data_IF_267995210935
#
_entry.id   IF_267995210935
#
_cell.length_a   1.000
_cell.length_b   1.000
_cell.length_c   1.000
_cell.angle_alpha   90.00
_cell.angle_beta   90.00
_cell.angle_gamma   90.00
#
_symmetry.space_group_name_H-M   'P 1'
#
loop_
_entity.id
_entity.type
_entity.pdbx_description
1 polymer ?
#
# COMPACT_ATOMS: atom_id res chain seq x y z
N UNK A 1 -54.68 -12.77 -2.65
CA UNK A 1 -53.42 -12.59 -1.59
C UNK A 1 -52.59 -11.85 -2.39
N UNK A 2 -53.17 -10.29 -2.47
CA UNK A 2 -52.30 -9.54 -3.13
C UNK A 2 -51.54 -8.43 -2.03
N UNK A 3 -49.75 -9.05 -1.97
CA UNK A 3 -48.99 -8.23 -1.58
C UNK A 3 -49.03 -6.52 -1.63
N UNK A 4 -49.85 -6.15 -0.75
CA UNK A 4 -49.33 -4.56 -0.70
C UNK A 4 -47.95 -4.13 -0.36
N UNK A 5 -47.20 -4.21 -1.45
CA UNK A 5 -45.90 -3.30 -1.12
C UNK A 5 -46.31 -1.59 -0.38
N UNK A 6 -46.76 -1.41 0.71
CA UNK A 6 -46.62 -0.06 0.93
C UNK A 6 -44.76 0.47 1.06
N UNK A 7 -44.84 1.36 0.12
CA UNK A 7 -43.77 2.51 -0.78
C UNK A 7 -44.09 3.67 1.15
N UNK A 8 -42.91 3.35 1.49
CA UNK A 8 -42.47 4.27 2.85
C UNK A 8 -41.91 5.21 1.63
N UNK A 9 -42.58 6.13 1.93
CA UNK A 9 -42.21 7.75 1.74
C UNK A 9 -41.75 8.37 2.86
N UNK A 10 -40.22 8.51 2.44
CA UNK A 10 -39.53 8.68 3.59
C UNK A 10 -39.41 10.08 3.46
N UNK A 11 -40.10 10.96 4.14
CA UNK A 11 -40.35 12.19 4.93
C UNK A 11 -38.92 12.66 4.88
N UNK A 12 -38.69 13.47 3.71
CA UNK A 12 -37.66 14.63 3.48
C UNK A 12 -37.59 15.86 4.52
N UNK A 13 -36.96 15.36 5.40
CA UNK A 13 -36.24 16.64 6.21
C UNK A 13 -36.09 17.62 5.52
N UNK A 14 -36.70 18.48 5.80
CA UNK A 14 -36.36 19.99 4.63
C UNK A 14 -34.75 20.41 4.97
N UNK A 15 -34.24 20.87 4.18
CA UNK A 15 -32.56 20.90 4.15
C UNK A 15 -32.09 22.30 4.90
N UNK A 16 -33.62 22.96 4.99
CA UNK A 16 -33.07 24.28 5.17
C UNK A 16 -32.80 24.98 6.79
N UNK A 17 -32.94 23.43 8.30
CA UNK A 17 -32.56 23.99 9.21
C UNK A 17 -31.37 23.08 9.44
N UNK A 18 -30.45 22.30 8.79
CA UNK A 18 -28.99 22.00 8.92
C UNK A 18 -28.02 22.66 8.34
N UNK A 19 -28.18 24.00 7.10
CA UNK A 19 -27.19 24.82 6.51
C UNK A 19 -26.07 25.68 7.02
N UNK A 20 -26.23 26.63 8.53
CA UNK A 20 -26.04 27.73 9.21
C UNK A 20 -24.78 27.04 9.92
N UNK A 21 -24.72 25.67 10.15
CA UNK A 21 -23.50 25.81 11.66
C UNK A 21 -22.78 24.37 11.12
N UNK A 22 -23.62 24.10 9.81
CA UNK A 22 -23.12 22.56 9.15
C UNK A 22 -21.74 22.44 8.76
N UNK A 23 -21.85 23.39 7.61
CA UNK A 23 -20.92 23.75 6.67
C UNK A 23 -19.32 24.27 7.87
N UNK A 24 -19.28 25.16 8.36
CA UNK A 24 -18.23 25.09 9.03
C UNK A 24 -17.88 24.59 9.60
N UNK A 25 -18.23 23.66 10.17
CA UNK A 25 -17.47 22.57 10.53
C UNK A 25 -17.04 21.38 10.47
N UNK A 26 -17.78 21.27 8.85
CA UNK A 26 -17.48 20.13 8.06
C UNK A 26 -16.02 20.40 7.23
N UNK A 27 -15.91 21.83 6.98
CA UNK A 27 -14.89 22.50 6.09
C UNK A 27 -13.86 22.44 7.58
N UNK A 28 -14.17 23.22 8.69
CA UNK A 28 -12.77 22.83 9.52
C UNK A 28 -12.56 21.54 10.26
N UNK A 29 -13.31 20.59 9.94
CA UNK A 29 -12.67 19.10 9.99
C UNK A 29 -11.56 18.99 8.91
N UNK A 30 -11.78 19.50 7.78
CA UNK A 30 -11.34 18.84 6.41
C UNK A 30 -9.85 19.81 6.47
N UNK A 31 -9.46 20.71 7.25
CA UNK A 31 -7.94 20.56 8.00
C UNK A 31 -7.72 20.46 8.92
N UNK A 32 -7.44 18.80 8.05
CA UNK A 32 -6.37 17.89 9.07
C UNK A 32 -4.89 18.94 8.98
N UNK A 33 -4.51 19.08 10.07
CA UNK A 33 -3.44 19.94 10.35
C UNK A 33 -2.56 17.99 10.43
N UNK A 34 -2.53 17.84 9.47
CA UNK A 34 -1.77 16.05 9.91
C UNK A 34 -0.33 16.29 10.88
N UNK A 35 -1.28 15.75 11.96
CA UNK A 35 -0.54 15.56 13.18
C UNK A 35 0.93 14.64 13.03
N UNK A 36 1.96 14.93 13.68
CA UNK A 36 3.18 14.51 13.78
C UNK A 36 3.32 13.28 13.69
N UNK A 37 2.47 12.60 14.17
CA UNK A 37 1.99 10.79 14.14
C UNK A 37 0.97 10.27 13.05
N UNK A 38 0.13 11.17 12.04
CA UNK A 38 0.08 10.48 11.05
C UNK A 38 1.01 10.79 9.99
N UNK A 39 1.77 11.53 9.74
CA UNK A 39 2.71 11.62 9.37
C UNK A 39 4.17 11.02 9.57
N UNK A 40 3.98 10.42 10.55
CA UNK A 40 5.24 9.10 10.76
C UNK A 40 4.13 7.80 10.56
N UNK A 41 3.02 7.75 10.20
CA UNK A 41 2.30 6.55 9.85
C UNK A 41 2.43 6.89 7.98
N UNK A 42 2.25 7.78 7.99
CA UNK A 42 2.41 7.48 6.17
C UNK A 42 3.69 7.04 6.22
N UNK A 43 4.71 8.25 6.20
CA UNK A 43 6.20 7.39 6.39
C UNK A 43 6.41 5.83 6.09
N UNK A 44 5.75 5.06 7.61
CA UNK A 44 6.45 3.91 7.85
C UNK A 44 5.51 2.87 6.75
N UNK A 45 4.52 3.68 7.14
CA UNK A 45 3.35 2.69 5.25
C UNK A 45 4.05 2.38 4.14
N UNK A 46 4.12 3.62 3.67
CA UNK A 46 5.23 3.41 2.41
C UNK A 46 6.57 2.87 2.38
N UNK A 47 6.97 3.30 3.68
CA UNK A 47 8.57 2.81 3.33
C UNK A 47 8.25 0.90 3.59
N UNK A 48 7.47 0.59 4.45
CA UNK A 48 6.88 -1.19 4.32
C UNK A 48 6.66 -1.36 3.28
N UNK A 49 5.90 -0.92 2.17
CA UNK A 49 5.71 -1.22 0.76
C UNK A 49 7.04 -0.92 -0.20
N UNK A 50 7.59 -0.35 -0.13
CA UNK A 50 8.62 0.33 -0.95
C UNK A 50 10.40 -0.88 -0.27
N UNK A 51 10.11 -0.93 0.72
CA UNK A 51 10.73 -2.21 1.43
C UNK A 51 10.14 -3.39 0.46
N UNK A 52 9.08 -4.16 0.52
CA UNK A 52 8.71 -5.50 -0.12
C UNK A 52 8.77 -5.23 -1.35
N UNK A 53 8.17 -3.96 -1.73
CA UNK A 53 8.27 -4.29 -3.24
C UNK A 53 9.71 -4.26 -3.87
N UNK A 54 10.66 -3.44 -3.38
CA UNK A 54 12.33 -3.51 -3.53
C UNK A 54 13.00 -4.82 -2.92
N UNK A 55 12.32 -5.73 -2.19
CA UNK A 55 12.76 -7.10 -2.03
C UNK A 55 12.72 -8.37 -2.76
N UNK A 56 10.70 -8.04 -3.26
CA UNK A 56 10.73 -9.09 -4.25
C UNK A 56 11.38 -8.70 -5.87
N UNK A 57 11.29 -7.36 -6.09
CA UNK A 57 11.94 -7.14 -7.18
C UNK A 57 13.93 -7.43 -7.31
N UNK A 58 14.22 -7.31 -6.52
CA UNK A 58 15.40 -8.03 -6.10
C UNK A 58 15.84 -9.27 -6.16
N UNK A 59 14.77 -10.38 -5.60
CA UNK A 59 14.77 -11.38 -5.69
C UNK A 59 14.64 -12.14 -7.12
N UNK A 60 13.80 -11.65 -8.01
CA UNK A 60 13.24 -12.00 -9.08
C UNK A 60 14.29 -11.80 -10.36
N UNK A 61 14.94 -10.39 -9.88
CA UNK A 61 15.96 -10.02 -10.86
C UNK A 61 17.23 -10.57 -10.62
N UNK A 62 17.93 -11.20 -9.27
CA UNK A 62 18.90 -11.40 -9.42
C UNK A 62 19.44 -10.03 -8.90
N UNK A 63 19.33 -9.31 -8.39
CA UNK A 63 19.86 -8.34 -8.27
C UNK A 63 21.25 -8.07 -7.44
N UNK A 64 22.24 -7.10 -7.64
CA UNK A 64 23.44 -7.01 -6.94
C UNK A 64 24.09 -7.59 -6.62
N UNK A 65 24.43 -8.81 -7.58
CA UNK A 65 25.40 -8.39 -8.33
C UNK A 65 25.45 -7.29 -9.40
N UNK A 66 25.73 -6.44 -9.07
CA UNK A 66 25.75 -5.08 -10.10
C UNK A 66 26.73 -5.35 -11.66
N UNK A 67 27.92 -6.33 -10.89
CA UNK A 67 28.50 -6.12 -11.92
C UNK A 67 28.31 -7.37 -12.55
N UNK A 68 27.50 -8.39 -12.08
CA UNK A 68 27.12 -9.41 -12.92
C UNK A 68 26.17 -8.33 -13.98
N UNK A 69 25.56 -7.62 -13.57
CA UNK A 69 24.19 -6.53 -14.12
C UNK A 69 25.06 -6.04 -15.15
N UNK A 70 26.46 -5.56 -15.23
CA UNK A 70 27.17 -5.01 -16.15
C UNK A 70 27.90 -6.34 -17.16
N UNK A 71 28.12 -7.06 -16.49
CA UNK A 71 28.89 -8.41 -17.18
C UNK A 71 27.19 -9.38 -17.65
N UNK A 72 26.39 -8.97 -17.49
CA UNK A 72 25.21 -9.96 -17.94
C UNK A 72 24.81 -9.89 -19.26
N UNK A 73 24.98 -10.91 -20.10
CA UNK A 73 24.73 -10.96 -21.87
C UNK A 73 23.15 -10.75 -21.59
N UNK A 74 22.45 -11.30 -20.32
CA UNK A 74 21.16 -12.01 -20.69
C UNK A 74 20.21 -10.59 -20.65
N UNK A 75 19.17 -9.95 -21.99
CA UNK A 75 18.52 -9.29 -21.83
C UNK A 75 17.54 -9.25 -20.93
N UNK A 76 17.02 -10.41 -20.45
CA UNK A 76 15.74 -10.90 -19.27
C UNK A 76 16.36 -10.30 -17.98
N UNK A 77 17.30 -10.12 -17.40
CA UNK A 77 18.07 -9.68 -16.26
C UNK A 77 17.73 -8.17 -16.08
N UNK A 78 18.33 -7.42 -17.10
CA UNK A 78 18.60 -5.94 -17.64
C UNK A 78 16.81 -5.65 -17.21
N UNK A 79 16.36 -6.17 -18.25
CA UNK A 79 14.84 -5.51 -18.01
C UNK A 79 13.83 -5.60 -16.50
N UNK A 80 14.21 -7.10 -15.61
CA UNK A 80 13.89 -7.46 -14.72
C UNK A 80 14.55 -5.81 -13.77
N UNK A 81 15.83 -5.67 -13.60
CA UNK A 81 16.25 -4.81 -13.34
C UNK A 81 15.76 -3.57 -13.50
N UNK A 82 15.70 -3.01 -14.83
CA UNK A 82 14.86 -1.58 -15.14
C UNK A 82 13.67 -1.45 -14.32
N UNK A 83 13.02 -2.71 -13.96
CA UNK A 83 11.49 -2.90 -13.64
C UNK A 83 11.60 -2.21 -12.32
N UNK A 84 12.53 -2.74 -11.65
CA UNK A 84 12.88 -2.30 -10.33
C UNK A 84 12.98 -1.33 -10.17
N UNK A 85 14.23 -0.66 -10.71
CA UNK A 85 14.69 0.67 -10.52
C UNK A 85 13.30 1.33 -10.53
N UNK A 86 12.29 1.41 -11.81
CA UNK A 86 11.31 1.90 -12.01
C UNK A 86 10.50 1.94 -10.64
N UNK A 87 10.28 0.92 -10.55
CA UNK A 87 9.26 0.92 -9.53
C UNK A 87 9.84 1.21 -8.18
N UNK A 88 10.72 1.60 -7.94
CA UNK A 88 11.56 2.09 -6.60
C UNK A 88 11.30 3.96 -7.14
N UNK A 89 12.02 4.24 -8.20
CA UNK A 89 11.45 5.47 -8.60
C UNK A 89 10.23 6.25 -8.29
N UNK A 90 9.37 4.96 -9.26
CA UNK A 90 7.54 5.89 -8.92
C UNK A 90 7.22 5.81 -7.28
N UNK A 91 7.94 4.69 -6.34
CA UNK A 91 7.40 5.03 -4.99
C UNK A 91 8.32 5.69 -4.50
N UNK A 92 8.55 6.00 -4.86
CA UNK A 92 10.58 7.01 -3.89
C UNK A 92 9.91 8.31 -4.31
N UNK A 93 8.79 8.62 -5.55
CA UNK A 93 8.41 10.22 -6.02
C UNK A 93 7.28 10.27 -5.02
N UNK A 94 6.45 9.32 -4.48
CA UNK A 94 5.12 9.29 -4.18
C UNK A 94 5.33 9.36 -2.09
N UNK A 95 6.45 8.80 -1.80
CA UNK A 95 6.09 8.19 -0.53
C UNK A 95 7.61 10.15 0.11
N UNK A 96 8.01 10.43 -0.68
CA UNK A 96 9.04 11.55 -0.37
C UNK A 96 10.45 10.93 -0.60
N UNK A 97 11.43 11.85 -0.21
CA UNK A 97 12.52 11.65 -0.31
C UNK A 97 13.25 10.40 1.49
N UNK A 98 12.65 10.65 2.55
CA UNK A 98 12.82 10.20 3.76
C UNK A 98 12.07 8.93 3.18
N UNK A 99 11.09 8.78 3.62
CA UNK A 99 10.41 6.96 3.07
C UNK A 99 11.11 6.63 1.82
N UNK A 100 11.29 6.97 0.95
CA UNK A 100 12.22 6.44 -0.26
C UNK A 100 13.52 5.97 0.19
N UNK A 101 14.20 6.58 0.99
CA UNK A 101 15.64 6.06 1.88
C UNK A 101 15.44 5.07 2.22
N UNK A 102 14.61 5.47 3.29
CA UNK A 102 14.66 4.01 4.43
C UNK A 102 13.90 2.76 4.21
N UNK A 103 12.96 2.84 3.09
CA UNK A 103 12.55 2.02 2.28
C UNK A 103 13.27 1.48 2.01
N UNK A 104 13.93 1.86 0.50
CA UNK A 104 15.11 1.06 -0.11
C UNK A 104 16.27 0.75 0.88
N UNK A 105 16.48 1.36 1.96
CA UNK A 105 17.66 0.61 2.78
C UNK A 105 17.22 -0.32 3.35
N UNK A 106 15.68 -0.70 3.87
CA UNK A 106 15.46 -1.75 5.08
C UNK A 106 15.02 -3.20 3.87
N UNK A 107 14.42 -2.77 2.45
CA UNK A 107 14.94 -3.65 1.44
C UNK A 107 16.06 -4.17 1.13
N UNK A 108 16.51 -3.47 0.58
CA UNK A 108 18.24 -4.32 0.67
C UNK A 108 18.79 -5.05 1.46
N UNK A 109 18.62 -4.12 2.81
CA UNK A 109 19.13 -4.40 3.93
C UNK A 109 18.76 -6.19 3.71
N UNK A 110 17.14 -6.43 3.70
CA UNK A 110 16.60 -7.75 3.87
C UNK A 110 16.89 -8.89 2.87
N UNK A 111 16.68 -8.04 1.49
CA UNK A 111 17.96 -8.74 0.15
C UNK A 111 19.07 -9.42 1.01
N UNK A 112 20.27 -8.57 0.80
CA UNK A 112 21.49 -9.01 1.46
C UNK A 112 21.55 -10.23 2.37
N UNK A 113 20.60 -10.11 3.50
CA UNK A 113 20.90 -10.63 4.41
C UNK A 113 20.31 -12.18 4.04
N UNK A 114 18.80 -12.14 3.69
CA UNK A 114 18.50 -13.18 2.83
C UNK A 114 18.90 -14.37 1.90
N UNK A 115 19.27 -13.44 0.53
CA UNK A 115 19.55 -13.85 -0.74
C UNK A 115 21.48 -13.99 -0.88
N UNK A 116 21.95 -12.90 -0.17
CA UNK A 116 23.52 -13.34 -0.41
C UNK A 116 24.45 -13.13 1.02
N UNK A 117 23.43 -13.25 2.04
CA UNK A 117 23.92 -13.85 3.13
C UNK A 117 25.16 -12.80 3.97
N UNK A 118 25.71 -11.99 3.26
CA UNK A 118 26.23 -10.91 3.42
C UNK A 118 26.33 -9.73 3.30
N UNK A 119 26.40 -8.99 4.35
CA UNK A 119 25.57 -7.24 4.19
C UNK A 119 27.15 -6.34 3.85
N UNK A 120 27.07 -5.34 2.57
CA UNK A 120 27.65 -4.75 2.25
C UNK A 120 27.32 -3.29 2.41
N UNK A 121 27.80 -2.81 2.97
CA UNK A 121 27.34 -1.66 3.23
C UNK A 121 27.06 -0.26 2.39
N UNK A 122 28.21 -0.52 1.52
CA UNK A 122 28.34 0.38 0.05
C UNK A 122 26.67 -0.02 -1.05
N UNK A 123 26.25 -1.29 -0.94
CA UNK A 123 25.13 -1.33 -1.99
C UNK A 123 24.04 -0.52 -0.86
N UNK A 124 23.55 -0.99 0.54
CA UNK A 124 22.72 -0.25 1.75
C UNK A 124 22.56 1.48 0.76
N UNK A 125 24.22 2.21 0.93
CA UNK A 125 24.41 3.37 0.95
C UNK A 125 23.38 3.78 -0.65
N UNK A 126 24.00 3.00 -2.18
CA UNK A 126 23.37 3.12 -2.92
C UNK A 126 22.11 3.37 -3.33
N UNK A 127 21.20 1.85 -2.18
CA UNK A 127 19.97 2.19 -2.08
C UNK A 127 19.20 3.17 -1.78
N UNK A 128 20.02 3.61 -0.65
CA UNK A 128 19.11 5.00 0.11
C UNK A 128 18.99 6.46 -0.95
N UNK A 129 20.49 6.29 -1.61
CA UNK A 129 20.68 7.26 -2.25
C UNK A 129 20.05 7.29 -3.53
N UNK A 130 19.47 5.90 -4.33
CA UNK A 130 18.84 5.89 -5.25
C UNK A 130 16.99 6.17 -4.56
N UNK A 131 17.58 5.79 -3.65
CA UNK A 131 15.52 6.23 -2.98
C UNK A 131 15.03 7.41 -2.35
N UNK A 132 15.88 7.96 -1.46
CA UNK A 132 16.24 9.60 -1.40
C UNK A 132 16.28 10.47 -2.12
N UNK A 133 16.82 9.95 -3.61
CA UNK A 133 17.41 10.65 -4.55
C UNK A 133 15.63 10.81 -5.36
N UNK A 134 14.97 10.20 -5.78
CA UNK A 134 14.17 9.79 -6.16
C UNK A 134 12.74 10.11 -5.60
N UNK A 135 12.79 10.42 -4.59
CA UNK A 135 11.81 10.93 -3.62
C UNK A 135 12.23 13.03 -3.52
N UNK A 136 13.20 13.59 -3.80
CA UNK A 136 13.52 14.57 -4.21
C UNK A 136 12.62 15.47 -5.09
N UNK A 137 12.54 15.02 -6.28
CA UNK A 137 11.23 15.19 -6.93
C UNK A 137 9.96 14.98 -6.91
N UNK A 138 9.46 14.90 -5.19
CA UNK A 138 8.28 14.53 -4.77
C UNK A 138 6.99 15.03 -5.09
N UNK A 139 6.05 14.33 -6.23
CA UNK A 139 4.76 15.09 -6.62
C UNK A 139 4.35 15.86 -5.34
N UNK A 140 4.06 17.15 -6.22
CA UNK A 140 3.52 18.15 -4.88
C UNK A 140 2.22 17.89 -5.25
N UNK A 141 1.52 17.75 -3.59
CA UNK A 141 0.15 17.20 -3.65
C UNK A 141 -0.92 18.44 -4.56
N UNK A 142 -0.52 19.63 -4.61
CA UNK A 142 -1.31 21.02 -5.27
C UNK A 142 -1.18 21.04 -6.59
N UNK A 143 -0.25 20.26 -7.22
CA UNK A 143 0.04 20.23 -8.72
C UNK A 143 -0.52 18.63 -9.03
N UNK A 144 -2.02 18.85 -9.83
CA UNK A 144 -2.66 17.82 -10.14
C UNK A 144 -1.94 16.81 -11.39
N UNK A 145 -1.32 15.29 -11.66
CA UNK A 145 -1.19 14.61 -12.33
C UNK A 145 -0.71 15.29 -13.84
N UNK A 146 -2.05 16.18 -14.38
CA UNK A 146 -2.24 17.17 -15.60
C UNK A 146 -1.26 17.85 -15.52
N UNK A 147 -1.10 19.18 -14.47
CA UNK A 147 -0.33 20.35 -14.39
C UNK A 147 1.08 20.19 -14.11
N UNK A 148 1.69 18.88 -13.49
CA UNK A 148 2.65 18.33 -14.22
C UNK A 148 3.52 18.15 -15.48
N UNK A 149 3.75 19.33 -15.59
CA UNK A 149 4.88 19.17 -16.68
C UNK A 149 5.15 18.43 -17.18
N UNK A 150 5.31 17.44 -18.20
CA UNK A 150 5.67 15.96 -18.85
C UNK A 150 6.94 16.09 -18.44
N UNK A 151 7.55 17.12 -18.43
CA UNK A 151 8.94 18.01 -18.32
C UNK A 151 9.55 17.75 -17.01
N UNK A 152 8.82 18.10 -15.77
CA UNK A 152 9.66 17.71 -14.39
C UNK A 152 9.80 16.36 -13.71
N UNK A 153 8.79 15.22 -14.48
CA UNK A 153 9.01 14.02 -14.57
C UNK A 153 10.06 13.44 -15.44
N UNK A 154 9.88 14.58 -16.56
CA UNK A 154 11.19 13.95 -17.79
C UNK A 154 12.69 13.99 -16.87
N UNK A 155 12.74 15.53 -16.03
CA UNK A 155 13.65 16.05 -15.30
C UNK A 155 14.41 14.75 -14.13
N UNK A 156 13.53 14.78 -13.29
CA UNK A 156 13.33 13.20 -12.00
C UNK A 156 13.92 12.01 -13.01
N UNK A 157 12.98 11.58 -13.90
CA UNK A 157 13.79 10.51 -14.82
C UNK A 157 14.97 10.69 -15.18
N UNK A 158 15.71 11.61 -15.56
CA UNK A 158 17.04 12.11 -16.25
C UNK A 158 17.76 11.91 -14.82
N UNK A 159 17.38 13.13 -14.03
CA UNK A 159 18.44 13.20 -13.06
C UNK A 159 18.52 11.79 -12.13
N UNK A 160 17.49 10.89 -12.25
CA UNK A 160 18.11 9.41 -11.54
C UNK A 160 18.66 8.76 -12.67
N UNK A 161 18.87 8.73 -13.71
CA UNK A 161 19.71 8.38 -14.73
C UNK A 161 20.84 8.62 -14.89
N UNK A 162 21.53 10.04 -14.43
CA UNK A 162 22.82 10.51 -14.19
C UNK A 162 23.54 10.33 -12.35
N UNK A 163 21.95 9.67 -11.88
CA UNK A 163 22.71 9.50 -10.24
C UNK A 163 22.78 8.10 -10.43
N UNK A 164 22.50 7.17 -10.99
CA UNK A 164 22.62 5.83 -11.35
C UNK A 164 24.29 5.88 -12.05
N UNK A 165 24.13 6.43 -13.00
CA UNK A 165 25.37 6.93 -13.57
C UNK A 165 26.90 7.23 -12.59
N UNK A 166 26.70 8.35 -12.07
CA UNK A 166 27.54 8.40 -10.93
C UNK A 166 27.50 7.12 -9.97
N UNK A 167 26.72 6.48 -9.30
CA UNK A 167 26.81 5.84 -8.41
C UNK A 167 27.94 4.30 -8.88
N UNK A 168 27.31 4.02 -10.38
CA UNK A 168 27.79 2.84 -10.85
C UNK A 168 29.52 3.56 -11.76
N UNK A 169 29.91 4.87 -11.75
CA UNK A 169 30.71 5.14 -11.81
C UNK A 169 31.54 4.98 -10.45
N UNK A 170 31.07 5.51 -9.28
CA UNK A 170 31.42 5.22 -8.01
C UNK A 170 31.97 4.15 -7.18
N UNK A 171 31.03 3.02 -7.63
CA UNK A 171 31.21 1.48 -7.36
C UNK A 171 32.77 0.74 -8.01
N UNK A 172 32.26 1.57 -9.60
CA UNK A 172 33.43 0.77 -10.04
C UNK A 172 35.02 1.32 -9.64
N UNK A 173 34.93 2.62 -9.32
CA UNK A 173 36.21 3.24 -8.56
C UNK A 173 36.69 2.28 -7.20
N UNK A 174 35.57 2.87 -6.24
CA UNK A 174 36.02 2.10 -5.25
C UNK A 174 36.53 0.30 -5.25
N UNK A 175 35.59 -0.53 -6.08
CA UNK A 175 35.98 -2.01 -6.43
C UNK A 175 37.59 -2.28 -6.78
N UNK A 176 37.76 -1.25 -8.22
CA UNK A 176 38.79 -1.61 -8.97
C UNK A 176 40.17 -0.55 -8.50
N UNK A 177 40.31 -0.12 -7.38
CA UNK A 177 41.78 0.57 -7.19
C UNK A 177 42.57 0.82 -8.01
N UNK A 178 43.07 1.74 -9.15
CA UNK A 178 43.75 1.84 -9.74
C UNK A 178 43.94 0.90 -11.07
N UNK A 179 42.36 0.81 -11.44
CA UNK A 179 41.77 0.97 -13.46
C UNK A 179 41.74 2.07 -13.84
N UNK A 180 43.18 1.66 -14.61
CA UNK A 180 43.54 2.38 -15.59
C UNK A 180 42.18 2.76 -16.85
N UNK A 181 41.80 3.60 -17.47
CA UNK A 181 40.84 3.96 -18.10
C UNK A 181 41.21 3.41 -19.59
N UNK A 182 42.24 3.05 -19.85
CA UNK A 182 43.15 3.12 -20.98
C UNK A 182 42.97 1.09 -20.81
N UNK A 183 43.03 0.57 -19.92
CA UNK A 183 42.99 -1.36 -19.96
C UNK A 183 41.84 -1.63 -20.64
N UNK A 184 42.04 -2.70 -21.18
CA UNK A 184 41.43 -3.16 -22.36
C UNK A 184 39.81 -3.32 -21.21
N UNK A 185 39.86 -3.58 -19.63
CA UNK A 185 38.69 -4.05 -18.62
C UNK A 185 38.28 -2.80 -18.67
N UNK A 186 39.10 -1.12 -18.57
CA UNK A 186 38.61 -0.12 -18.14
C UNK A 186 37.89 0.12 -19.33
N UNK A 187 38.17 -0.44 -20.93
CA UNK A 187 37.55 0.34 -22.10
C UNK A 187 36.12 -0.75 -22.09
N UNK A 188 36.30 -2.28 -21.77
CA UNK A 188 34.98 -2.91 -22.01
C UNK A 188 34.02 -2.24 -20.58
N UNK A 189 34.42 -2.22 -19.43
CA UNK A 189 33.52 -1.38 -18.69
C UNK A 189 32.52 -0.08 -19.16
N UNK A 190 33.89 0.74 -19.48
CA UNK A 190 33.33 2.03 -19.91
C UNK A 190 32.06 1.89 -21.33
N UNK A 191 32.38 0.92 -22.41
CA UNK A 191 31.05 0.84 -22.94
C UNK A 191 30.08 -0.08 -22.73
N UNK A 192 29.76 -1.30 -21.52
CA UNK A 192 29.27 -1.11 -20.81
C UNK A 192 28.60 -0.45 -20.32
N UNK A 193 28.70 0.39 -19.45
CA UNK A 193 28.42 1.47 -18.97
C UNK A 193 27.24 2.45 -19.43
N UNK A 194 28.21 2.96 -20.56
CA UNK A 194 27.66 3.55 -21.82
C UNK A 194 26.58 2.76 -22.28
N UNK A 195 26.70 1.77 -22.46
CA UNK A 195 25.39 0.59 -23.18
C UNK A 195 24.08 0.64 -22.43
N UNK A 196 24.67 0.55 -21.21
CA UNK A 196 23.03 0.27 -20.26
C UNK A 196 22.74 1.74 -19.82
N UNK A 197 23.61 2.96 -19.40
CA UNK A 197 23.07 4.42 -19.32
C UNK A 197 22.02 4.95 -20.40
N UNK A 198 21.85 4.05 -21.98
CA UNK A 198 22.03 4.92 -22.96
C UNK A 198 20.15 3.77 -22.86
N UNK A 199 20.38 2.99 -22.63
CA UNK A 199 19.04 1.53 -22.20
C UNK A 199 18.09 2.42 -21.16
N UNK A 200 18.99 3.08 -20.20
CA UNK A 200 18.06 3.24 -19.13
C UNK A 200 17.84 4.53 -19.44
N UNK A 201 18.29 5.55 -20.02
CA UNK A 201 17.50 6.67 -20.44
C UNK A 201 16.50 6.58 -21.63
N UNK A 202 16.99 5.48 -22.70
CA UNK A 202 15.55 5.04 -23.94
C UNK A 202 14.33 4.36 -23.03
N UNK A 203 14.49 3.41 -21.85
CA UNK A 203 13.39 3.29 -21.04
C UNK A 203 12.57 4.24 -20.50
N UNK A 204 13.42 5.05 -19.76
CA UNK A 204 12.52 6.21 -19.26
C UNK A 204 12.08 7.28 -20.38
N UNK A 205 12.68 7.37 -21.42
CA UNK A 205 12.22 8.15 -22.49
C UNK A 205 10.90 7.69 -22.88
N UNK A 206 10.99 6.61 -23.31
CA UNK A 206 9.75 5.81 -24.18
C UNK A 206 8.77 4.89 -23.21
N UNK A 207 9.09 4.62 -21.97
CA UNK A 207 7.92 3.89 -21.52
C UNK A 207 8.02 4.76 -19.57
N UNK A 208 8.51 5.84 -19.36
CA UNK A 208 8.28 6.56 -18.70
C UNK A 208 6.92 7.41 -18.75
N UNK A 209 6.71 8.09 -19.97
CA UNK A 209 5.73 8.61 -20.12
C UNK A 209 4.31 7.96 -20.11
N UNK A 210 4.64 7.03 -20.78
CA UNK A 210 3.09 5.84 -21.38
C UNK A 210 3.16 5.36 -19.50
N UNK A 211 4.10 5.45 -18.90
CA UNK A 211 3.75 4.18 -17.42
C UNK A 211 2.87 5.68 -16.75
N UNK A 212 3.04 6.75 -16.68
CA UNK A 212 2.65 7.71 -16.27
C UNK A 212 1.27 8.13 -16.86
N UNK A 213 1.03 8.37 -18.13
CA UNK A 213 -0.14 8.21 -18.40
C UNK A 213 -0.97 7.24 -18.30
N UNK A 214 -0.79 6.11 -18.90
CA UNK A 214 -1.44 5.05 -17.93
C UNK A 214 -2.05 4.91 -16.47
N UNK A 215 -0.86 5.09 -15.23
CA UNK A 215 -1.25 5.48 -14.26
C UNK A 215 -2.18 6.58 -13.69
N UNK A 216 -1.92 7.74 -14.57
CA UNK A 216 -2.80 8.82 -13.97
C UNK A 216 -4.58 8.60 -15.11
N UNK A 217 -4.58 7.74 -16.07
CA UNK A 217 -5.94 6.79 -16.42
C UNK A 217 -6.50 6.14 -15.46
N UNK A 218 -5.67 5.08 -15.15
CA UNK A 218 -5.79 4.64 -13.64
C UNK A 218 -6.35 4.90 -12.54
N UNK A 219 -5.17 6.07 -11.62
CA UNK A 219 -5.70 6.53 -10.94
C UNK A 219 -7.10 7.82 -10.74
N UNK A 220 -7.38 8.36 -12.00
CA UNK A 220 -8.33 9.10 -12.38
C UNK A 220 -9.96 8.09 -12.34
N UNK A 221 -9.81 6.66 -13.08
CA UNK A 221 -10.71 6.10 -12.89
C UNK A 221 -11.03 5.53 -11.55
N UNK A 222 -10.17 5.19 -10.87
CA UNK A 222 -9.79 4.88 -9.18
C UNK A 222 -10.37 6.11 -7.98
N UNK A 223 -10.34 7.42 -8.90
CA UNK A 223 -10.25 8.64 -7.87
C UNK A 223 -11.86 8.40 -7.85
N UNK A 224 -12.83 8.43 -8.91
CA UNK A 224 -13.86 8.92 -8.57
C UNK A 224 -14.65 8.72 -8.05
N UNK A 225 -15.23 9.10 -6.91
CA UNK A 225 -16.48 8.92 -5.71
C UNK A 225 -17.57 8.09 -6.15
N UNK A 226 -18.33 8.67 -7.28
CA UNK A 226 -19.03 8.17 -8.04
C UNK A 226 -18.94 6.61 -8.62
N UNK A 227 -17.87 6.26 -9.21
CA UNK A 227 -17.07 5.20 -9.64
C UNK A 227 -17.34 4.01 -8.80
N UNK A 228 -18.32 3.20 -9.22
CA UNK A 228 -18.30 1.60 -9.13
C UNK A 228 -17.42 1.49 -9.12
N UNK A 229 -15.92 1.50 -9.47
CA UNK A 229 -14.85 0.70 -9.07
C UNK A 229 -14.36 1.33 -8.01
N UNK A 230 -14.36 2.41 -7.27
CA UNK A 230 -13.43 3.46 -6.63
C UNK A 230 -14.95 2.88 -5.10
N UNK A 231 -15.95 2.80 -4.88
CA UNK A 231 -16.90 2.10 -4.02
C UNK A 231 -16.39 0.96 -4.13
N UNK A 232 -15.86 -0.19 -4.66
CA UNK A 232 -16.17 -1.59 -5.07
C UNK A 232 -14.61 -1.97 -4.28
N UNK A 233 -13.52 -1.50 -4.83
CA UNK A 233 -11.94 -1.76 -4.35
C UNK A 233 -11.33 -0.87 -3.10
N UNK A 234 -12.37 0.24 -3.21
CA UNK A 234 -11.17 1.49 -2.12
C UNK A 234 -12.38 1.55 -0.68
N UNK A 235 -13.35 2.35 -1.12
CA UNK A 235 -13.91 2.40 0.45
C UNK A 235 -14.88 1.82 1.03
N UNK A 236 -15.63 0.95 -0.14
CA UNK A 236 -16.98 -0.44 0.36
C UNK A 236 -17.70 0.50 1.29
N UNK A 237 -17.53 1.91 1.65
CA UNK A 237 -18.07 2.95 2.49
C UNK A 237 -18.77 4.52 1.42
N UNK A 238 -19.91 4.46 2.53
CA UNK A 238 -20.45 5.82 1.70
C UNK A 238 -19.62 7.17 2.50
N UNK A 239 -19.71 8.06 1.81
CA UNK A 239 -18.61 9.07 2.27
C UNK A 239 -19.24 9.83 3.72
N UNK A 240 -20.59 9.42 4.03
CA UNK A 240 -20.50 9.77 5.31
C UNK A 240 -19.95 8.80 6.52
N UNK A 241 -19.29 7.80 6.03
CA UNK A 241 -18.60 6.38 6.84
C UNK A 241 -16.97 7.16 5.99
N UNK A 242 -16.46 8.13 6.23
CA UNK A 242 -15.27 7.98 5.99
C UNK A 242 -13.97 8.67 7.15
N UNK A 243 -15.07 8.86 7.89
CA UNK A 243 -14.32 8.28 9.77
C UNK A 243 -13.28 7.37 9.79
N UNK A 244 -13.39 6.32 9.09
CA UNK A 244 -13.22 4.95 8.13
C UNK A 244 -12.10 4.64 7.36
N UNK A 245 -11.49 5.80 7.11
CA UNK A 245 -10.71 5.57 5.55
C UNK A 245 -9.62 6.51 6.15
N UNK A 246 -8.38 5.74 5.52
CA UNK A 246 -7.10 6.59 5.25
C UNK A 246 -7.03 7.13 4.08
N UNK A 247 -7.30 8.69 4.42
CA UNK A 247 -7.29 9.50 3.02
C UNK A 247 -5.56 9.37 2.49
N UNK A 248 -5.46 8.61 1.53
CA UNK A 248 -4.16 8.63 0.38
C UNK A 248 -3.80 9.89 -0.85
N UNK A 249 -3.48 10.60 -0.93
CA UNK A 249 -3.15 11.19 -1.65
C UNK A 249 -1.70 10.82 -2.73
N UNK A 250 -2.03 10.49 -4.11
CA UNK A 250 -1.60 10.38 -4.66
C UNK A 250 -1.65 10.80 -6.16
N UNK A 251 -0.34 11.46 -6.62
CA UNK A 251 -0.72 12.17 -8.06
C UNK A 251 -1.70 13.21 -8.31
N UNK A 252 -1.81 13.84 -7.38
CA UNK A 252 -2.59 15.11 -6.95
C UNK A 252 -4.14 14.22 -7.01
N UNK A 253 -4.51 13.43 -7.25
CA UNK A 253 -5.86 12.25 -6.37
C UNK A 253 -5.97 12.15 -5.13
N UNK A 254 -6.68 12.17 -4.80
CA UNK A 254 -7.34 11.61 -3.20
C UNK A 254 -7.83 10.27 -3.05
N UNK A 255 -7.72 9.28 -2.59
CA UNK A 255 -8.25 8.11 -2.11
C UNK A 255 -8.54 8.28 -0.85
N UNK A 256 -9.71 7.51 -1.00
CA UNK A 256 -9.97 6.91 0.27
C UNK A 256 -9.85 5.63 0.55
N UNK A 257 -9.14 4.79 1.18
CA UNK A 257 -9.05 3.18 1.38
C UNK A 257 -9.24 2.94 2.98
N UNK A 258 -10.22 1.92 3.21
CA UNK A 258 -10.83 1.71 3.99
C UNK A 258 -9.39 1.23 5.01
N UNK A 259 -9.37 2.19 5.97
CA UNK A 259 -8.48 1.40 7.29
C UNK A 259 -8.35 -0.15 6.95
N UNK A 260 -9.19 -0.67 7.53
CA UNK A 260 -9.06 -2.38 7.86
C UNK A 260 -8.73 -2.97 6.50
N UNK A 261 -8.67 -2.76 5.51
CA UNK A 261 -8.49 -3.43 4.01
C UNK A 261 -7.13 -3.00 3.85
N UNK A 262 -6.33 -1.59 4.10
CA UNK A 262 -5.23 -1.18 4.01
C UNK A 262 -4.34 -2.12 5.20
N UNK A 263 -4.64 -2.34 6.61
CA UNK A 263 -3.81 -3.19 7.25
C UNK A 263 -4.05 -4.73 6.68
N UNK A 264 -5.53 -5.60 6.38
CA UNK A 264 -5.21 -6.67 5.60
C UNK A 264 -4.55 -7.08 4.43
N UNK A 265 -4.16 -5.89 3.30
CA UNK A 265 -3.21 -5.88 2.25
C UNK A 265 -2.32 -5.99 3.04
N UNK A 266 -1.53 -5.29 3.86
CA UNK A 266 -0.44 -4.85 4.39
C UNK A 266 0.05 -6.01 5.49
N UNK A 267 -1.04 -6.72 5.95
CA UNK A 267 -1.03 -8.03 6.38
C UNK A 267 0.04 -9.14 5.98
N UNK A 268 -1.22 -8.75 4.46
CA UNK A 268 -0.31 -10.65 3.56
C UNK A 268 0.78 -9.81 3.01
N UNK A 269 0.90 -8.98 2.99
CA UNK A 269 2.36 -8.80 2.21
C UNK A 269 3.76 -8.93 2.84
N UNK A 270 3.54 -8.11 4.50
CA UNK A 270 4.21 -8.43 5.52
C UNK A 270 4.71 -10.14 5.59
N UNK A 271 3.44 -10.96 6.02
CA UNK A 271 3.69 -12.56 6.20
C UNK A 271 4.69 -12.92 4.73
N UNK A 272 4.62 -12.68 3.84
CA UNK A 272 4.41 -13.35 2.21
C UNK A 272 6.03 -13.09 2.16
N UNK A 273 6.41 -11.75 2.97
CA UNK A 273 7.78 -11.05 3.15
C UNK A 273 8.23 -11.95 4.15
N UNK A 274 7.87 -11.93 5.06
CA UNK A 274 8.51 -12.77 6.47
C UNK A 274 8.76 -14.39 5.85
N UNK A 275 7.43 -14.78 5.31
CA UNK A 275 7.73 -16.23 5.02
C UNK A 275 8.69 -16.71 3.86
N UNK A 276 9.12 -15.80 2.99
CA UNK A 276 9.77 -16.10 1.95
C UNK A 276 11.34 -15.61 2.29
N UNK A 277 11.52 -14.53 2.86
CA UNK A 277 13.12 -14.05 4.02
C UNK A 277 13.23 -15.24 4.48
N UNK A 278 12.30 -16.12 5.17
CA UNK A 278 12.72 -17.21 6.29
C UNK A 278 13.18 -18.57 5.57
N UNK A 279 12.37 -19.00 4.40
CA UNK A 279 12.74 -19.77 3.38
C UNK A 279 13.99 -19.92 3.21
N UNK A 280 14.35 -18.18 2.66
CA UNK A 280 15.91 -18.09 1.69
C UNK A 280 17.06 -17.87 2.69
N UNK A 281 16.80 -17.71 4.19
CA UNK A 281 17.66 -17.63 5.28
C UNK A 281 18.22 -19.11 5.84
N UNK A 282 16.88 -19.82 6.04
CA UNK A 282 17.17 -21.27 6.72
C UNK A 282 17.52 -22.50 5.76
N UNK A 283 16.60 -22.20 4.56
CA UNK A 283 16.62 -23.23 3.78
C UNK A 283 15.36 -23.84 3.70
N UNK A 284 15.05 -24.31 4.39
CA UNK A 284 13.52 -24.66 4.63
C UNK A 284 12.13 -24.15 5.03
N UNK A 285 11.15 -24.41 4.98
CA UNK A 285 9.86 -23.55 5.11
C UNK A 285 9.51 -23.87 6.44
N UNK A 286 9.98 -22.88 7.67
CA UNK A 286 10.09 -22.41 8.65
C UNK A 286 8.41 -22.56 9.51
N UNK A 287 7.50 -21.98 9.21
CA UNK A 287 6.43 -22.18 9.47
C UNK A 287 5.30 -23.59 9.15
N UNK A 288 5.65 -24.94 9.78
CA UNK A 288 4.83 -25.88 9.48
C UNK A 288 3.50 -25.99 9.31
N UNK A 289 3.46 -26.48 8.71
CA UNK A 289 1.43 -25.84 8.39
C UNK A 289 0.76 -25.88 9.53
N UNK A 290 0.46 -27.24 10.44
CA UNK A 290 0.19 -27.28 11.78
C UNK A 290 0.10 -25.86 12.67
N UNK A 291 1.15 -25.05 12.43
CA UNK A 291 1.63 -23.46 13.34
C UNK A 291 0.78 -23.08 12.88
N UNK A 292 0.85 -22.90 11.28
CA UNK A 292 0.23 -21.77 10.25
C UNK A 292 -1.43 -21.77 10.73
N UNK A 293 -1.90 -22.91 10.81
CA UNK A 293 -3.17 -23.50 11.23
C UNK A 293 -3.93 -22.46 12.47
N UNK A 294 -2.96 -22.98 13.58
CA UNK A 294 -3.08 -22.17 14.98
C UNK A 294 -3.06 -21.03 14.83
N UNK A 295 -2.17 -20.16 14.14
CA UNK A 295 -1.71 -19.10 13.96
C UNK A 295 -2.64 -18.41 13.10
N UNK A 296 -3.16 -18.69 12.11
CA UNK A 296 -4.66 -18.33 11.57
C UNK A 296 -5.71 -18.41 12.63
N UNK A 297 -6.13 -19.04 13.04
CA UNK A 297 -6.94 -18.78 13.95
C UNK A 297 -7.48 -18.10 15.18
N UNK A 298 -5.88 -17.91 15.92
CA UNK A 298 -5.27 -16.99 16.60
C UNK A 298 -5.58 -15.23 16.16
N UNK A 299 -4.67 -14.68 14.86
CA UNK A 299 -4.72 -13.69 14.11
C UNK A 299 -6.12 -13.02 13.28
N UNK A 300 -6.85 -14.14 13.75
CA UNK A 300 -8.16 -14.15 13.08
C UNK A 300 -9.38 -13.38 13.83
N UNK A 301 -9.05 -13.82 15.21
CA UNK A 301 -9.78 -13.61 16.30
C UNK A 301 -9.89 -11.67 16.69
N UNK A 302 -8.73 -11.19 16.75
CA UNK A 302 -8.35 -9.69 16.84
C UNK A 302 -9.56 -9.10 15.94
N UNK A 303 -10.04 -8.97 14.70
CA UNK A 303 -10.60 -8.67 13.62
C UNK A 303 -11.77 -9.01 13.62
N UNK A 304 -11.99 -10.39 13.92
CA UNK A 304 -13.49 -10.43 14.09
C UNK A 304 -14.21 -9.69 15.42
N UNK A 305 -13.68 -10.10 16.42
CA UNK A 305 -13.62 -9.32 18.02
C UNK A 305 -13.74 -7.13 17.67
N UNK A 306 -13.08 -6.74 17.11
CA UNK A 306 -12.90 -5.77 17.10
C UNK A 306 -14.51 -5.51 16.08
N UNK A 307 -14.57 -5.82 15.01
CA UNK A 307 -15.30 -5.60 14.18
C UNK A 307 -16.93 -5.85 14.87
N UNK A 308 -16.75 -6.91 15.03
CA UNK A 308 -18.08 -7.71 16.24
C UNK A 308 -18.28 -6.53 17.36
N UNK A 309 -17.49 -5.95 17.90
CA UNK A 309 -17.80 -5.23 19.30
C UNK A 309 -18.27 -4.05 18.34
N UNK A 310 -17.57 -3.47 17.60
CA UNK A 310 -17.87 -1.93 16.58
C UNK A 310 -19.68 -2.08 15.96
N UNK A 311 -20.37 -3.27 15.30
CA UNK A 311 -21.42 -3.55 14.82
C UNK A 311 -22.16 -3.64 16.10
N UNK A 312 -21.85 -4.42 16.63
CA UNK A 312 -22.91 -4.26 17.93
C UNK A 312 -23.10 -2.71 18.40
N UNK A 313 -22.88 -2.14 18.32
CA UNK A 313 -22.64 -0.64 18.67
C UNK A 313 -22.29 -0.76 20.56
N UNK A 314 -20.85 -1.42 20.69
CA UNK A 314 -20.73 -2.00 21.89
C UNK A 314 -19.50 -0.58 22.30
N UNK A 315 -18.53 -0.23 21.12
CA UNK A 315 -17.54 0.94 21.09
C UNK A 315 -17.87 1.47 19.69
N UNK A 316 -17.10 2.55 19.67
CA UNK A 316 -16.70 3.24 18.41
C UNK A 316 -15.03 2.16 18.32
N UNK A 317 -15.02 2.63 17.17
CA UNK A 317 -13.09 2.18 16.79
C UNK A 317 -12.32 2.96 16.37
N UNK A 318 -11.30 3.38 16.82
CA UNK A 318 -10.01 4.05 15.49
C UNK A 318 -8.99 3.93 14.53
N UNK A 319 -8.61 4.75 14.17
CA UNK A 319 -8.06 3.71 12.71
C UNK A 319 -6.57 3.16 13.07
N UNK A 320 -5.98 3.21 14.56
CA UNK A 320 -5.02 2.19 14.92
C UNK A 320 -5.03 0.89 14.94
N UNK A 321 -6.45 0.53 15.45
CA UNK A 321 -7.21 -0.33 16.19
C UNK A 321 -7.30 -1.40 14.73
N UNK A 322 -8.38 -0.40 14.08
CA UNK A 322 -8.59 -1.25 12.64
C UNK A 322 -7.29 -1.41 11.47
N UNK A 323 -6.51 -0.61 11.62
CA UNK A 323 -5.02 -1.13 10.85
C UNK A 323 -4.46 -2.33 11.39
N UNK A 324 -4.21 -1.90 13.28
CA UNK A 324 -3.69 -3.71 13.14
C UNK A 324 -4.22 -4.97 13.96
N UNK A 325 -5.69 -4.80 13.65
CA UNK A 325 -6.55 -6.05 13.69
C UNK A 325 -6.61 -6.50 12.36
N UNK A 326 -6.68 -5.35 11.06
CA UNK A 326 -6.41 -6.04 9.65
C UNK A 326 -5.77 -6.02 9.16
N UNK A 327 -4.10 -6.26 9.85
CA UNK A 327 -2.56 -6.71 9.51
C UNK A 327 -2.60 -7.92 10.17
N UNK A 328 -3.02 -8.23 11.22
CA UNK A 328 -3.72 -10.01 11.82
C UNK A 328 -4.43 -10.30 10.92
N UNK A 329 -5.74 -10.09 10.51
CA UNK A 329 -6.34 -10.51 9.55
C UNK A 329 -5.27 -11.42 8.13
N UNK A 330 -4.75 -10.27 7.69
CA UNK A 330 -4.03 -10.29 6.39
C UNK A 330 -2.97 -11.33 6.91
N UNK A 331 -2.37 -11.44 7.52
CA UNK A 331 -1.44 -12.27 8.12
C UNK A 331 -2.24 -13.85 8.12
N UNK A 332 -3.29 -14.11 9.14
CA UNK A 332 -4.15 -15.31 8.74
C UNK A 332 -4.80 -15.69 7.74
N UNK A 333 -4.95 -14.41 6.75
CA UNK A 333 -5.11 -15.08 5.32
C UNK A 333 -3.75 -16.01 4.60
N UNK A 334 -2.70 -15.41 4.81
CA UNK A 334 -1.56 -15.91 4.33
C UNK A 334 -1.00 -17.06 4.56
N UNK A 335 -1.41 -17.36 6.04
CA UNK A 335 -1.37 -18.51 7.18
C UNK A 335 -1.98 -19.43 6.56
N UNK A 336 -3.56 -19.42 6.02
CA UNK A 336 -3.99 -20.14 5.48
C UNK A 336 -4.13 -20.81 4.25
N UNK A 337 -3.50 -20.04 3.54
CA UNK A 337 -2.72 -20.65 2.00
C UNK A 337 -1.59 -21.89 2.64
N UNK A 338 -0.76 -21.07 3.23
CA UNK A 338 0.15 -22.62 3.78
C UNK A 338 -0.31 -23.70 4.64
N UNK A 339 -1.46 -23.09 5.41
CA UNK A 339 -2.26 -24.24 6.12
C UNK A 339 -3.06 -25.35 5.02
N UNK A 340 -3.57 -24.45 3.83
CA UNK A 340 -4.30 -25.27 3.31
C UNK A 340 -4.11 -27.37 2.39
N UNK A 341 -2.82 -27.14 2.05
CA UNK A 341 -2.50 -27.98 1.38
C UNK A 341 -1.88 -29.43 2.08
N UNK A 342 -2.22 -28.95 3.53
CA UNK A 342 -2.28 -30.31 4.43
C UNK A 342 -3.37 -30.67 5.27
N UNK A 343 -4.21 -29.13 5.65
CA UNK A 343 -4.91 -29.59 6.35
C UNK A 343 -6.62 -28.69 5.70
N UNK A 344 -6.96 -29.37 4.64
CA UNK A 344 -8.10 -28.57 3.79
C UNK A 344 -8.82 -28.92 4.65
N UNK A 345 -9.81 -29.93 5.17
CA UNK A 345 -10.60 -30.32 6.10
C UNK A 345 -10.58 -29.17 7.17
N UNK A 346 -9.85 -29.14 7.70
CA UNK A 346 -9.74 -28.12 9.45
C UNK A 346 -9.95 -26.77 8.98
N UNK A 347 -9.04 -26.23 7.42
CA UNK A 347 -9.19 -25.03 6.47
C UNK A 347 -11.06 -24.70 6.82
N UNK A 348 -11.47 -25.88 6.15
CA UNK A 348 -12.86 -25.73 5.47
C UNK A 348 -13.94 -25.03 6.95
N UNK A 349 -13.81 -25.98 8.19
CA UNK A 349 -14.09 -25.96 9.30
C UNK A 349 -13.74 -24.22 9.51
N UNK A 350 -12.55 -24.22 9.81
CA UNK A 350 -12.44 -22.52 10.48
C UNK A 350 -12.98 -21.53 10.01
N UNK A 351 -12.80 -21.69 8.21
CA UNK A 351 -13.76 -20.76 7.52
C UNK A 351 -15.38 -20.68 8.29
N UNK A 352 -15.82 -22.05 7.53
CA UNK A 352 -17.02 -22.09 7.97
C UNK A 352 -17.46 -21.08 9.95
N UNK A 353 -16.94 -21.94 10.83
CA UNK A 353 -16.84 -20.88 12.04
C UNK A 353 -16.64 -19.81 12.10
N UNK A 354 -15.78 -19.32 11.29
CA UNK A 354 -15.38 -17.53 10.90
C UNK A 354 -16.94 -17.09 10.67
N UNK A 355 -17.00 -16.97 9.32
CA UNK A 355 -18.36 -16.86 8.72
C UNK A 355 -19.32 -16.62 9.47
N UNK A 356 -19.27 -18.48 10.11
CA UNK A 356 -20.89 -18.65 11.14
C UNK A 356 -20.63 -17.41 12.14
N UNK A 357 -19.63 -16.91 13.04
CA UNK A 357 -19.31 -15.90 14.01
C UNK A 357 -19.60 -14.21 12.99
N UNK A 358 -19.15 -13.96 12.08
CA UNK A 358 -19.59 -12.88 11.53
C UNK A 358 -20.68 -12.80 11.23
N UNK A 359 -21.57 -14.00 10.45
CA UNK A 359 -22.80 -13.29 10.19
C UNK A 359 -23.54 -13.57 11.31
N UNK A 360 -23.52 -14.00 12.74
CA UNK A 360 -24.04 -13.79 13.98
C UNK A 360 -24.10 -12.43 14.27
N UNK A 361 -22.94 -12.49 14.33
CA UNK A 361 -22.43 -10.73 15.13
C UNK A 361 -23.50 -9.99 13.90
N UNK A 362 -23.28 -9.78 12.77
CA UNK A 362 -24.27 -8.78 11.95
C UNK A 362 -25.17 -8.93 12.09
N UNK A 363 -26.51 -10.16 12.02
CA UNK A 363 -27.66 -10.07 12.59
C UNK A 363 -28.21 -9.55 13.74
N UNK A 364 -27.13 -9.98 14.89
CA UNK A 364 -27.59 -8.71 16.01
C UNK A 364 -27.32 -7.80 16.43
N UNK A 365 -26.43 -7.39 15.56
CA UNK A 365 -26.03 -5.60 15.66
C UNK A 365 -27.25 -4.86 14.17
N UNK A 366 -27.43 -5.79 13.47
CA UNK A 366 -28.77 -5.03 12.38
C UNK A 366 -29.90 -4.88 13.24
N UNK A 367 -30.06 -6.24 14.45
CA UNK A 367 -31.67 -6.01 15.15
C UNK A 367 -31.21 -5.44 15.88
N UNK A 368 -29.94 -4.79 16.70
CA UNK A 368 -30.08 -3.89 17.71
C UNK A 368 -30.29 -2.44 17.46
N UNK A 369 -29.51 -2.08 15.77
CA UNK A 369 -29.66 -0.37 14.93
C UNK A 369 -31.11 -0.70 14.67
N UNK A 370 -31.99 -1.81 14.51
CA UNK A 370 -33.32 -1.63 14.05
C UNK A 370 -34.13 -1.28 15.18
N UNK A 371 -34.18 -1.81 16.56
CA UNK A 371 -34.48 -1.40 17.46
C UNK A 371 -34.27 0.12 17.72
N UNK A 372 -32.85 0.67 17.86
CA UNK A 372 -32.69 1.81 18.00
C UNK A 372 -33.24 3.12 17.45
N UNK A 373 -33.39 2.69 15.60
CA UNK A 373 -34.49 3.40 15.10
C UNK A 373 -35.80 3.45 14.86
N UNK A 374 -36.41 2.64 15.53
CA UNK A 374 -37.97 2.34 15.76
C UNK A 374 -38.22 2.89 16.94
N UNK A 375 -36.86 3.17 18.60
CA UNK A 375 -37.20 3.41 19.90
C UNK A 375 -36.91 4.98 19.58
N UNK A 376 -36.48 5.90 18.49
CA UNK A 376 -36.31 7.27 18.25
C UNK A 376 -37.75 7.37 17.10
N UNK A 377 -37.94 7.11 16.39
CA UNK A 377 -39.08 7.26 15.81
C UNK A 377 -40.40 7.28 16.48
N UNK A 378 -40.40 6.27 17.35
CA UNK A 378 -41.62 6.38 17.89
C UNK A 378 -42.06 8.05 18.99
N UNK A 379 -40.43 8.34 19.39
CA UNK A 379 -40.39 9.40 20.73
C UNK A 379 -40.59 10.95 19.39
N UNK A 380 -40.40 10.67 18.47
CA UNK A 380 -40.63 12.23 17.60
C UNK A 380 -42.05 11.88 17.40
N UNK A 381 -42.75 11.13 17.11
CA UNK A 381 -43.97 11.10 16.75
C UNK A 381 -45.19 11.05 18.20
N UNK A 382 -44.15 11.13 19.36
CA UNK A 382 -45.01 11.70 20.72
C UNK A 382 -44.88 12.78 20.73
N UNK A 383 -43.13 13.57 20.78
CA UNK A 383 -43.15 14.91 20.83
C UNK A 383 -44.42 15.71 19.74
N UNK A 384 -44.63 15.35 18.47
CA UNK A 384 -44.94 16.24 17.51
C UNK A 384 -46.77 16.12 17.58
N UNK A 385 -47.40 15.15 18.29
CA UNK A 385 -48.34 14.83 19.41
C UNK A 385 -48.52 15.87 20.41
N UNK A 386 -47.66 16.31 21.04
CA UNK A 386 -47.78 17.21 22.36
C UNK A 386 -47.48 18.63 21.59
N UNK A 387 -47.15 18.91 21.04
CA UNK A 387 -47.24 20.35 20.16
C UNK A 387 -48.05 20.78 19.28
N UNK A 388 -49.31 19.76 18.94
CA UNK A 388 -50.26 19.81 18.53
C UNK A 388 -51.74 20.10 19.15
N UNK A 389 -51.47 19.86 20.81
CA UNK A 389 -52.27 20.22 21.25
C UNK A 389 -52.23 20.88 22.73
#
# INVERSE_FOLDING_TARGET
MSEDEEEYEYGTISDEEIEDDGEALVLSRIHYDLTTLQKIKRIGFWALYIMAFYYFASMNSGYLNFLEVIGIERVESRVKFLMGLLILVVCGNIAGPIAGGVGALLGDLVYQLSAIKTVRPEYLLIAVLIGAGSGIFRFNKDETLKQMKVMKLFYSLVGISIVSLGIMFLIAWIRYPGLSLESEIGKALQFNYIQFFFSELLTYLFFGPLLIALLDRVLRWASNPEGIAYRFFFTHHYEEQADHAIPLDFGGYQFFVCTRCSGTVSGIIFMVFIDYSMLQFFGYEIIHPTVALILCIVFTLPALADWGTQKMQYRTSNDVIRLITGMFLGAAIHLLVLAVEQHVIAVIIILAVSFTAFFTMFFLGNRKIKRFIMDRMKKREIHDEDDLN
#
